data_IF_723353555305
#
_entry.id   IF_723353555305
#
_cell.length_a   1.000
_cell.length_b   1.000
_cell.length_c   1.000
_cell.angle_alpha   90.00
_cell.angle_beta   90.00
_cell.angle_gamma   90.00
#
_symmetry.space_group_name_H-M   'P 1'
#
loop_
_entity.id
_entity.type
_entity.pdbx_description
1 polymer ?
#
# COMPACT_ATOMS: atom_id res chain seq x y z
N UNK A 1 -8.70 -29.16 -25.92
CA UNK A 1 -8.83 -27.79 -24.85
C UNK A 1 -9.54 -28.34 -23.62
N UNK A 2 -8.66 -27.25 -22.49
CA UNK A 2 -9.49 -27.97 -21.36
C UNK A 2 -11.05 -27.07 -20.78
N UNK A 3 -11.48 -28.64 -20.52
CA UNK A 3 -13.12 -27.75 -20.41
C UNK A 3 -13.37 -26.88 -19.06
N UNK A 4 -14.36 -26.44 -18.94
CA UNK A 4 -14.67 -25.91 -17.54
C UNK A 4 -14.69 -26.43 -16.22
N UNK A 5 -15.24 -27.78 -16.42
CA UNK A 5 -15.22 -28.91 -15.41
C UNK A 5 -13.51 -29.32 -14.92
N UNK A 6 -12.88 -29.83 -16.21
CA UNK A 6 -11.09 -29.76 -15.98
C UNK A 6 -10.83 -28.97 -15.02
N UNK A 7 -10.66 -27.78 -15.50
CA UNK A 7 -10.35 -26.43 -14.29
C UNK A 7 -10.88 -26.67 -12.96
N UNK A 8 -11.94 -26.82 -12.94
CA UNK A 8 -12.50 -27.18 -11.51
C UNK A 8 -12.21 -28.13 -10.94
N UNK A 9 -11.98 -29.09 -11.77
CA UNK A 9 -11.19 -30.75 -10.99
C UNK A 9 -9.30 -29.77 -10.96
N UNK A 10 -8.84 -29.15 -11.29
CA UNK A 10 -7.86 -28.38 -11.06
C UNK A 10 -7.74 -27.52 -9.89
N UNK A 11 -9.15 -26.91 -9.15
CA UNK A 11 -8.89 -26.23 -8.51
C UNK A 11 -9.07 -25.14 -8.41
N UNK A 12 -9.86 -24.43 -10.09
CA UNK A 12 -10.31 -23.30 -10.35
C UNK A 12 -11.71 -23.09 -9.94
N UNK A 13 -11.79 -21.71 -9.50
CA UNK A 13 -12.67 -21.11 -8.69
C UNK A 13 -13.63 -20.04 -9.57
N UNK A 14 -14.33 -20.41 -10.65
CA UNK A 14 -14.29 -19.33 -11.82
C UNK A 14 -16.41 -18.97 -11.83
N UNK A 15 -16.58 -17.91 -11.65
CA UNK A 15 -18.08 -17.33 -11.84
C UNK A 15 -18.38 -17.41 -13.05
N UNK A 16 -19.25 -18.33 -13.69
CA UNK A 16 -19.59 -18.54 -14.94
C UNK A 16 -20.06 -18.01 -15.61
N UNK A 17 -20.90 -16.50 -14.73
CA UNK A 17 -21.71 -15.68 -15.50
C UNK A 17 -20.79 -14.29 -15.46
N UNK A 18 -19.70 -14.02 -14.84
CA UNK A 18 -18.65 -13.13 -15.16
C UNK A 18 -17.42 -13.78 -16.17
N UNK A 19 -17.34 -14.69 -16.38
CA UNK A 19 -16.60 -15.53 -17.49
C UNK A 19 -17.39 -15.37 -18.86
N UNK A 20 -18.50 -15.59 -18.95
CA UNK A 20 -19.21 -15.49 -20.29
C UNK A 20 -19.14 -13.72 -20.67
N UNK A 21 -19.75 -12.62 -20.05
CA UNK A 21 -18.94 -11.32 -19.88
C UNK A 21 -18.01 -11.00 -20.43
N UNK A 22 -16.59 -11.88 -19.49
CA UNK A 22 -15.51 -11.44 -19.95
C UNK A 22 -14.84 -12.11 -21.87
N UNK A 23 -15.54 -13.37 -22.10
CA UNK A 23 -14.98 -13.67 -23.28
C UNK A 23 -16.15 -12.76 -24.47
N UNK A 24 -16.62 -12.30 -24.12
CA UNK A 24 -17.31 -11.11 -25.14
C UNK A 24 -17.90 -12.19 -26.61
N UNK A 25 -18.36 -13.21 -26.43
CA UNK A 25 -18.36 -14.21 -27.43
C UNK A 25 -17.60 -14.75 -28.06
N UNK A 26 -16.02 -14.91 -27.59
CA UNK A 26 -14.88 -15.48 -28.65
C UNK A 26 -15.15 -17.57 -27.85
N UNK A 27 -15.61 -18.15 -28.90
CA UNK A 27 -15.40 -19.37 -28.87
C UNK A 27 -13.99 -20.02 -28.56
N UNK A 28 -13.28 -19.86 -29.47
CA UNK A 28 -11.70 -20.08 -30.05
C UNK A 28 -10.74 -20.44 -29.16
N UNK A 29 -11.10 -19.55 -28.02
CA UNK A 29 -10.24 -19.21 -26.89
C UNK A 29 -9.62 -20.47 -26.03
N UNK A 30 -8.28 -20.57 -25.93
CA UNK A 30 -7.66 -21.68 -25.22
C UNK A 30 -7.54 -20.85 -23.61
N UNK A 31 -9.09 -21.78 -22.81
CA UNK A 31 -9.57 -20.98 -21.81
C UNK A 31 -8.44 -20.87 -20.62
N UNK A 32 -7.62 -21.74 -20.47
CA UNK A 32 -6.39 -22.13 -19.25
C UNK A 32 -5.32 -21.07 -19.85
N UNK A 33 -4.90 -21.00 -21.11
CA UNK A 33 -4.41 -19.77 -20.76
C UNK A 33 -4.81 -18.36 -21.11
N UNK A 34 -5.97 -18.00 -21.27
CA UNK A 34 -6.89 -17.18 -21.06
C UNK A 34 -6.96 -16.47 -19.38
N UNK A 35 -7.06 -17.19 -18.71
CA UNK A 35 -7.31 -17.41 -16.81
C UNK A 35 -6.33 -16.83 -16.63
N UNK A 36 -4.88 -17.27 -17.09
CA UNK A 36 -3.62 -17.38 -16.39
C UNK A 36 -3.40 -16.04 -16.77
N UNK A 37 -3.71 -15.29 -17.68
CA UNK A 37 -3.16 -13.91 -18.18
C UNK A 37 -4.42 -12.97 -17.30
N UNK A 38 -5.58 -13.21 -17.26
CA UNK A 38 -6.05 -12.35 -17.40
C UNK A 38 -6.07 -12.25 -15.26
N UNK A 39 -6.87 -10.91 -15.03
CA UNK A 39 -7.26 -10.62 -13.73
C UNK A 39 -8.18 -11.30 -12.65
N UNK A 40 -7.49 -12.24 -11.68
CA UNK A 40 -8.67 -13.36 -11.19
C UNK A 40 -10.14 -12.29 -10.41
N UNK A 41 -9.65 -11.15 -10.21
CA UNK A 41 -10.97 -10.11 -9.77
C UNK A 41 -12.46 -10.06 -11.26
N UNK A 42 -11.69 -10.54 -12.19
CA UNK A 42 -12.65 -10.07 -13.69
C UNK A 42 -13.56 -11.51 -13.67
N UNK A 43 -13.29 -12.79 -13.00
CA UNK A 43 -14.06 -13.91 -13.60
C UNK A 43 -13.95 -15.20 -12.09
N UNK A 44 -12.96 -14.38 -11.27
CA UNK A 44 -12.88 -15.57 -9.66
C UNK A 44 -14.29 -15.55 -9.08
N UNK A 45 -14.46 -16.50 -8.48
CA UNK A 45 -15.78 -16.92 -7.46
C UNK A 45 -14.58 -16.82 -5.97
N UNK A 46 -15.86 -16.64 -4.99
CA UNK A 46 -15.07 -16.13 -3.55
C UNK A 46 -15.06 -18.03 -3.17
N UNK A 47 -13.53 -18.58 -2.59
CA UNK A 47 -13.09 -19.38 -2.04
C UNK A 47 -12.33 -19.47 -0.53
N UNK A 48 -11.74 -17.87 -0.33
CA UNK A 48 -11.20 -17.50 0.87
C UNK A 48 -12.51 -17.74 1.92
N UNK A 49 -13.68 -17.07 1.77
CA UNK A 49 -14.09 -16.78 3.05
C UNK A 49 -14.88 -18.39 3.32
N UNK A 50 -15.09 -19.13 2.19
CA UNK A 50 -15.90 -20.40 2.40
C UNK A 50 -14.76 -21.92 2.71
N UNK A 51 -13.83 -21.64 2.64
CA UNK A 51 -12.34 -22.70 2.67
C UNK A 51 -11.59 -22.03 3.73
N UNK A 52 -11.42 -21.10 4.10
CA UNK A 52 -10.23 -20.64 5.04
C UNK A 52 -11.02 -20.84 6.41
N UNK A 53 -11.06 -21.87 7.52
CA UNK A 53 -11.32 -21.58 8.58
C UNK A 53 -10.47 -20.89 9.75
N UNK A 54 -10.85 -19.86 10.10
CA UNK A 54 -9.71 -18.93 10.78
C UNK A 54 -10.18 -19.14 12.30
N UNK A 55 -11.25 -19.97 12.77
CA UNK A 55 -11.44 -20.67 14.02
C UNK A 55 -10.54 -22.02 14.53
N UNK A 56 -10.26 -22.72 13.53
CA UNK A 56 -9.41 -24.09 13.32
C UNK A 56 -7.93 -23.63 12.64
N UNK A 57 -8.17 -22.54 12.33
CA UNK A 57 -6.66 -21.81 11.97
C UNK A 57 -6.20 -22.91 10.82
N UNK A 58 -6.94 -23.30 9.66
CA UNK A 58 -6.75 -24.21 9.07
C UNK A 58 -7.02 -23.53 7.25
N UNK A 59 -6.57 -23.91 6.15
CA UNK A 59 -6.94 -23.98 4.89
C UNK A 59 -7.29 -25.16 4.90
N UNK A 60 -9.16 -25.66 4.50
CA UNK A 60 -9.50 -26.76 4.18
C UNK A 60 -8.79 -27.65 3.30
N UNK A 61 -9.42 -29.15 3.36
CA UNK A 61 -8.52 -29.69 2.40
C UNK A 61 -8.96 -29.69 1.19
N UNK A 62 -8.00 -29.82 -0.15
CA UNK A 62 -8.97 -29.51 -1.25
C UNK A 62 -7.61 -29.10 -2.30
N UNK A 63 -7.30 -28.65 -3.85
CA UNK A 63 -6.73 -28.01 -4.40
C UNK A 63 -7.30 -26.27 -4.83
N UNK A 64 -6.97 -25.14 -4.56
CA UNK A 64 -6.97 -24.36 -4.78
C UNK A 64 -5.94 -23.34 -5.70
N UNK A 65 -6.80 -22.66 -6.92
CA UNK A 65 -5.96 -21.59 -7.68
C UNK A 65 -5.83 -20.44 -6.56
N UNK A 66 -4.80 -19.76 -6.76
CA UNK A 66 -5.05 -18.60 -6.27
C UNK A 66 -4.19 -17.19 -7.19
N UNK A 67 -4.22 -15.47 -7.35
CA UNK A 67 -3.28 -15.03 -7.63
C UNK A 67 -3.04 -14.38 -6.40
N UNK A 68 -1.17 -13.87 -6.85
CA UNK A 68 -0.57 -13.65 -6.23
C UNK A 68 -0.54 -12.04 -6.90
N UNK A 69 -0.85 -11.09 -5.78
CA UNK A 69 -1.24 -9.77 -5.75
C UNK A 69 0.23 -8.73 -5.15
N UNK A 70 0.53 -9.44 -4.15
CA UNK A 70 1.74 -8.57 -3.50
C UNK A 70 3.05 -10.06 -3.08
N UNK A 71 4.13 -9.61 -2.99
CA UNK A 71 5.06 -10.46 -1.80
C UNK A 71 5.89 -9.42 -0.87
N UNK A 72 6.38 -9.34 -0.46
CA UNK A 72 7.57 -8.41 0.43
C UNK A 72 8.70 -9.59 1.25
N UNK A 73 9.92 -8.85 1.16
CA UNK A 73 10.67 -10.01 2.48
C UNK A 73 10.49 -9.07 3.92
N UNK A 74 9.65 -9.94 4.70
CA UNK A 74 9.67 -9.55 6.00
C UNK A 74 10.61 -9.43 6.97
N UNK A 75 11.21 -10.28 6.69
CA UNK A 75 12.69 -9.90 7.39
C UNK A 75 13.76 -8.73 7.52
N UNK A 76 13.42 -8.03 6.40
CA UNK A 76 14.08 -6.45 6.82
C UNK A 76 13.12 -5.37 6.66
N UNK A 77 13.47 -4.21 7.29
CA UNK A 77 12.54 -2.89 7.19
C UNK A 77 12.39 -2.63 5.56
N UNK A 78 11.35 -2.16 5.21
CA UNK A 78 11.25 -1.30 4.24
C UNK A 78 11.80 -0.81 3.55
N UNK A 79 12.78 0.13 3.86
CA UNK A 79 13.75 0.94 3.62
C UNK A 79 14.88 -0.11 3.15
N UNK A 80 15.06 -1.25 3.49
CA UNK A 80 16.54 -1.75 3.05
C UNK A 80 15.70 -3.00 2.00
N UNK A 81 14.70 -3.42 1.66
CA UNK A 81 14.29 -4.41 0.36
C UNK A 81 14.98 -4.94 -0.74
N UNK A 82 15.76 -3.78 -0.92
CA UNK A 82 16.31 -3.86 -1.94
C UNK A 82 17.90 -4.76 -1.63
N UNK A 83 18.52 -4.40 -0.78
CA UNK A 83 19.96 -4.91 -0.43
C UNK A 83 19.75 -6.19 -0.13
N UNK A 84 18.75 -7.33 0.03
CA UNK A 84 18.73 -8.78 0.88
C UNK A 84 17.55 -9.56 0.41
N UNK A 85 18.76 -10.76 -0.53
CA UNK A 85 17.37 -11.14 -1.56
C UNK A 85 17.44 -12.78 -0.46
N UNK A 86 18.11 -12.89 0.63
CA UNK A 86 17.86 -13.98 1.46
C UNK A 86 17.00 -13.34 2.77
N UNK A 87 16.00 -14.20 3.01
CA UNK A 87 14.45 -14.15 3.90
C UNK A 87 13.51 -14.74 3.69
N UNK A 88 12.47 -14.30 5.24
CA UNK A 88 11.25 -15.18 5.02
C UNK A 88 10.11 -13.63 4.27
N UNK A 89 9.71 -14.77 3.42
CA UNK A 89 8.60 -13.67 2.53
C UNK A 89 7.17 -14.15 2.86
N UNK A 90 6.21 -13.00 2.67
CA UNK A 90 5.21 -12.68 3.12
C UNK A 90 4.39 -12.40 1.63
N UNK A 91 3.42 -13.40 1.17
CA UNK A 91 2.62 -13.15 -0.11
C UNK A 91 1.39 -12.87 0.44
N UNK A 92 0.90 -12.32 -0.22
CA UNK A 92 -0.60 -12.05 -0.65
C UNK A 92 -1.25 -12.75 -1.68
N UNK A 93 -2.37 -13.30 -1.26
CA UNK A 93 -3.21 -14.18 -2.53
C UNK A 93 -4.32 -13.94 -2.48
N UNK A 94 -4.81 -13.57 -3.89
CA UNK A 94 -6.46 -13.07 -3.49
C UNK A 94 -7.49 -14.46 -4.83
N UNK A 95 -8.87 -14.83 -4.48
CA UNK A 95 -9.49 -15.22 -5.00
C UNK A 95 -10.26 -14.57 -5.84
N UNK A 96 -9.89 -13.28 -6.41
CA UNK A 96 -10.75 -11.93 -6.95
C UNK A 96 -12.14 -11.60 -6.25
N UNK A 97 -12.44 -12.02 -5.34
CA UNK A 97 -12.91 -11.29 -3.88
C UNK A 97 -12.36 -10.75 -2.90
N UNK A 98 -11.74 -11.85 -1.90
CA UNK A 98 -11.35 -11.46 -0.99
C UNK A 98 -9.49 -11.84 -0.75
N UNK A 99 -8.74 -11.71 0.08
CA UNK A 99 -7.33 -11.55 -0.36
C UNK A 99 -7.03 -12.46 1.25
N UNK A 100 -5.71 -13.34 0.73
CA UNK A 100 -5.11 -14.43 2.03
C UNK A 100 -3.86 -13.64 2.11
N UNK A 101 -3.20 -13.86 3.22
CA UNK A 101 -1.65 -13.45 3.78
C UNK A 101 -1.04 -15.30 3.79
N UNK A 102 -0.05 -15.45 3.35
CA UNK A 102 0.81 -16.56 3.66
C UNK A 102 2.24 -16.03 3.65
N UNK A 103 2.48 -17.07 4.41
CA UNK A 103 4.23 -16.92 4.88
C UNK A 103 5.00 -18.22 4.66
N UNK A 104 5.69 -17.84 3.66
CA UNK A 104 6.95 -18.73 2.85
C UNK A 104 7.88 -19.65 3.98
N UNK A 105 7.51 -20.58 4.78
CA UNK A 105 8.08 -20.81 5.33
C UNK A 105 9.34 -21.97 5.04
N UNK A 106 9.15 -22.57 3.65
CA UNK A 106 10.77 -23.14 3.33
C UNK A 106 10.64 -22.36 1.83
N UNK A 107 11.19 -22.87 1.48
CA UNK A 107 11.89 -22.33 -0.29
C UNK A 107 11.02 -23.12 -1.22
N UNK A 108 10.09 -22.33 -1.91
CA UNK A 108 8.85 -23.13 -2.67
C UNK A 108 9.39 -22.39 -4.65
N UNK A 109 9.49 -24.00 -4.97
CA UNK A 109 10.21 -23.74 -6.73
C UNK A 109 9.03 -22.78 -7.55
N UNK A 110 10.08 -21.86 -8.44
CA UNK A 110 9.31 -21.23 -9.33
C UNK A 110 8.97 -19.41 -8.11
N UNK A 111 8.91 -20.03 -6.61
CA UNK A 111 7.97 -18.66 -6.40
C UNK A 111 9.25 -17.79 -5.09
N UNK A 112 9.53 -17.16 -5.75
CA UNK A 112 11.00 -16.20 -5.84
C UNK A 112 10.60 -14.45 -5.74
N UNK A 113 11.51 -14.02 -5.55
CA UNK A 113 11.57 -12.51 -5.44
C UNK A 113 11.44 -11.71 -6.59
N UNK A 114 11.43 -12.44 -7.54
CA UNK A 114 11.33 -12.37 -9.30
C UNK A 114 9.70 -12.70 -9.89
N UNK A 115 9.23 -13.13 -9.12
CA UNK A 115 7.95 -13.58 -9.31
C UNK A 115 6.85 -12.38 -9.40
N UNK A 116 6.47 -12.01 -10.47
CA UNK A 116 5.66 -10.94 -10.71
C UNK A 116 4.08 -11.14 -10.26
N UNK A 117 3.48 -9.90 -9.75
CA UNK A 117 2.27 -9.48 -9.38
C UNK A 117 1.25 -10.25 -10.92
N UNK A 118 0.00 -11.09 -10.26
CA UNK A 118 -0.88 -11.38 -11.34
C UNK A 118 -0.31 -13.08 -11.31
N UNK A 119 0.81 -13.71 -10.62
CA UNK A 119 1.26 -14.90 -10.87
C UNK A 119 0.21 -15.86 -10.58
N UNK A 120 -0.17 -16.50 -10.57
CA UNK A 120 -1.06 -18.04 -10.20
C UNK A 120 -0.52 -19.12 -9.54
N UNK A 121 -0.91 -19.53 -8.79
CA UNK A 121 -0.06 -20.85 -7.98
C UNK A 121 -1.43 -21.57 -7.26
N UNK A 122 -0.98 -22.54 -6.99
CA UNK A 122 -2.08 -23.49 -6.31
C UNK A 122 -1.31 -23.89 -5.23
N UNK A 123 -2.85 -23.75 -4.58
CA UNK A 123 -2.63 -24.15 -3.14
C UNK A 123 -3.35 -25.90 -2.77
N UNK A 124 -2.68 -26.57 -1.88
CA UNK A 124 -2.88 -27.66 -1.62
C UNK A 124 -3.28 -28.36 -0.38
N UNK A 125 -4.66 -28.04 0.23
CA UNK A 125 -4.88 -28.19 1.41
C UNK A 125 -4.78 -29.61 1.75
N UNK A 126 -5.07 -29.40 3.26
CA UNK A 126 -4.62 -28.52 4.26
C UNK A 126 -3.68 -27.73 4.77
N UNK A 127 -3.60 -26.63 4.47
CA UNK A 127 -2.38 -25.85 5.26
C UNK A 127 -2.86 -25.17 6.34
N UNK A 128 -1.96 -25.09 7.48
CA UNK A 128 -1.98 -24.31 8.73
C UNK A 128 -1.86 -22.69 8.62
N UNK A 129 -3.35 -22.33 9.55
CA UNK A 129 -3.35 -20.85 9.16
C UNK A 129 -2.89 -19.90 10.57
N UNK A 130 -1.79 -19.41 10.94
CA UNK A 130 -1.34 -19.29 12.09
C UNK A 130 -1.25 -17.73 12.13
N UNK A 131 -1.87 -16.99 13.06
CA UNK A 131 -1.76 -15.24 12.97
C UNK A 131 -2.82 -14.78 11.64
N UNK A 132 -3.25 -15.60 10.78
CA UNK A 132 -3.94 -14.98 9.75
C UNK A 132 -3.01 -15.48 8.88
N UNK A 133 -1.89 -15.72 8.90
CA UNK A 133 -1.23 -16.48 7.67
C UNK A 133 -1.15 -17.84 7.45
N UNK A 134 -1.28 -17.91 6.44
CA UNK A 134 -1.05 -19.75 5.73
C UNK A 134 0.69 -19.99 5.76
N UNK A 135 0.83 -20.93 6.23
CA UNK A 135 2.28 -21.33 6.49
C UNK A 135 2.21 -22.54 5.37
N UNK A 136 3.35 -21.75 4.11
CA UNK A 136 3.14 -22.39 2.74
C UNK A 136 4.71 -22.59 2.94
N UNK A 137 4.84 -23.89 1.87
CA UNK A 137 6.09 -24.82 1.60
C UNK A 137 6.13 -25.35 0.41
N UNK A 138 7.29 -26.34 0.06
CA UNK A 138 7.57 -26.70 -1.82
C UNK A 138 6.27 -27.78 -1.76
N UNK A 139 5.69 -28.27 -0.82
CA UNK A 139 4.44 -29.90 -0.65
C UNK A 139 3.07 -29.06 -1.49
N UNK A 140 3.05 -28.33 -0.46
CA UNK A 140 1.57 -27.11 -0.20
C UNK A 140 1.37 -26.69 -1.46
N UNK A 141 2.23 -25.42 -1.89
CA UNK A 141 2.07 -24.79 -3.00
C UNK A 141 2.77 -25.09 -4.26
N UNK A 142 2.24 -24.87 -5.72
CA UNK A 142 3.01 -24.84 -6.85
C UNK A 142 2.88 -23.61 -7.22
N UNK A 143 3.89 -22.82 -8.35
CA UNK A 143 3.26 -21.85 -9.30
C UNK A 143 2.64 -22.73 -10.41
N UNK A 144 1.53 -21.91 -10.99
CA UNK A 144 1.10 -22.77 -12.61
C UNK A 144 1.86 -21.39 -13.45
N UNK A 145 1.94 -20.03 -13.18
CA UNK A 145 2.31 -18.89 -13.98
C UNK A 145 1.41 -18.24 -14.69
N UNK A 146 1.44 -17.92 -15.45
CA UNK A 146 0.57 -16.44 -15.85
C UNK A 146 1.15 -14.85 -15.68
N UNK A 147 0.48 -14.17 -16.68
CA UNK A 147 1.37 -13.22 -16.35
C UNK A 147 -0.17 -11.84 -16.44
N UNK A 148 -0.10 -11.22 -15.85
CA UNK A 148 -1.59 -10.01 -15.82
C UNK A 148 -0.89 -8.79 -15.49
N UNK A 149 -0.88 -8.20 -17.29
CA UNK A 149 -0.12 -7.14 -17.51
C UNK A 149 -0.60 -5.93 -16.89
N UNK A 150 -1.76 -5.54 -16.15
CA UNK A 150 -2.06 -4.81 -15.41
C UNK A 150 -1.92 -4.65 -14.26
N UNK A 151 -1.36 -5.12 -13.98
CA UNK A 151 -1.09 -5.46 -12.25
C UNK A 151 0.48 -5.39 -12.44
N UNK A 152 1.56 -5.68 -13.63
CA UNK A 152 2.77 -5.63 -13.65
C UNK A 152 3.27 -4.28 -14.20
N UNK A 153 2.00 -3.59 -14.59
CA UNK A 153 2.07 -2.40 -15.00
C UNK A 153 2.51 -1.05 -13.92
N UNK A 154 1.13 -1.41 -12.90
CA UNK A 154 0.66 -1.15 -11.92
C UNK A 154 2.16 -1.10 -10.70
N UNK A 155 2.91 -2.42 -10.68
CA UNK A 155 3.99 -2.67 -10.14
C UNK A 155 5.14 -2.09 -10.47
N UNK A 156 5.88 -2.05 -11.65
CA UNK A 156 6.81 -1.10 -12.22
C UNK A 156 6.42 0.04 -11.94
N UNK A 157 5.40 0.82 -12.09
CA UNK A 157 5.46 2.01 -11.88
C UNK A 157 5.00 2.25 -9.98
N UNK A 158 5.06 1.20 -9.56
CA UNK A 158 5.08 1.46 -7.81
C UNK A 158 6.80 1.42 -7.45
N UNK A 159 7.56 0.63 -7.94
CA UNK A 159 9.14 0.34 -8.03
C UNK A 159 9.46 1.93 -8.51
N UNK A 160 9.52 2.00 -9.75
CA UNK A 160 10.30 3.29 -10.53
C UNK A 160 9.15 4.57 -10.39
N UNK A 161 8.08 4.60 -10.16
CA UNK A 161 7.12 6.12 -9.95
C UNK A 161 8.15 6.93 -8.85
N UNK A 162 8.84 7.34 -9.27
CA UNK A 162 9.42 8.47 -8.17
C UNK A 162 9.35 8.05 -6.50
N UNK A 163 10.43 7.63 -6.27
CA UNK A 163 11.35 7.21 -4.95
C UNK A 163 10.70 9.29 -4.41
N UNK A 164 9.81 9.58 -3.97
CA UNK A 164 9.67 10.40 -2.89
C UNK A 164 10.54 10.70 -2.07
N UNK A 165 11.38 11.11 -2.80
CA UNK A 165 12.52 11.80 -2.29
C UNK A 165 12.24 12.51 -1.09
N UNK A 166 13.01 11.51 0.04
CA UNK A 166 12.63 11.39 1.76
C UNK A 166 12.82 12.28 1.96
N UNK A 167 12.13 13.70 1.97
CA UNK A 167 11.58 14.73 3.52
C UNK A 167 10.99 13.27 4.42
N UNK A 168 11.32 13.45 5.22
CA UNK A 168 11.50 12.87 6.50
C UNK A 168 9.79 12.74 7.06
N UNK A 169 8.74 12.86 6.33
CA UNK A 169 7.50 12.93 6.74
C UNK A 169 6.65 11.80 5.71
N UNK A 170 6.10 11.13 6.01
CA UNK A 170 5.44 10.34 4.81
C UNK A 170 3.90 11.34 4.55
N UNK A 171 3.91 12.04 4.32
CA UNK A 171 2.88 13.26 3.69
C UNK A 171 3.22 13.69 2.30
N UNK A 172 2.16 13.36 1.11
CA UNK A 172 2.72 14.46 0.32
C UNK A 172 2.98 15.41 0.93
N UNK A 173 4.18 16.40 0.09
CA UNK A 173 4.31 18.10 0.31
C UNK A 173 2.85 18.46 0.04
N UNK A 174 2.16 19.14 0.81
CA UNK A 174 0.81 20.10 0.58
C UNK A 174 1.49 20.83 0.02
N UNK A 175 0.84 20.89 -1.37
CA UNK A 175 0.86 22.36 -2.38
C UNK A 175 -0.28 23.02 -1.86
N UNK A 176 -0.29 24.54 -1.81
CA UNK A 176 -1.29 25.46 -1.51
C UNK A 176 -2.17 25.46 -2.99
N UNK A 177 -3.01 25.10 -2.77
CA UNK A 177 -4.04 25.50 -3.79
C UNK A 177 -3.98 27.11 -4.46
N UNK A 178 -3.67 28.07 -3.81
CA UNK A 178 -3.56 29.23 -4.15
C UNK A 178 -1.89 30.02 -3.25
N UNK A 179 -1.00 30.60 -3.93
CA UNK A 179 -0.02 31.97 -3.16
C UNK A 179 0.15 32.09 -4.93
N UNK A 180 -0.93 32.96 -5.19
CA UNK A 180 -0.49 34.32 -6.16
C UNK A 180 0.93 34.57 -4.99
N UNK A 181 2.26 34.56 -5.99
CA UNK A 181 3.32 35.24 -5.20
C UNK A 181 2.79 36.42 -5.87
N UNK A 182 2.81 37.74 -4.86
CA UNK A 182 2.46 39.07 -5.03
C UNK A 182 4.20 39.33 -5.57
N UNK A 183 4.53 38.82 -7.01
CA UNK A 183 5.58 39.70 -7.62
C UNK A 183 5.54 40.98 -7.82
N UNK A 184 6.27 41.83 -6.81
CA UNK A 184 6.36 42.90 -6.69
C UNK A 184 7.11 42.99 -8.03
N UNK A 185 6.70 43.68 -9.06
CA UNK A 185 6.73 44.18 -10.16
C UNK A 185 8.37 44.82 -10.17
N UNK A 186 9.75 43.96 -9.92
CA UNK A 186 10.72 44.78 -10.01
C UNK A 186 11.01 44.10 -11.33
N UNK A 187 11.35 45.40 -12.36
CA UNK A 187 11.23 45.37 -13.87
C UNK A 187 13.35 45.09 -13.84
N UNK A 188 13.39 44.14 -14.32
CA UNK A 188 14.83 43.92 -14.62
C UNK A 188 14.86 42.60 -15.08
N UNK A 189 15.60 42.45 -15.98
CA UNK A 189 16.28 40.92 -16.97
C UNK A 189 15.31 39.93 -17.03
N UNK A 190 14.81 39.53 -17.95
CA UNK A 190 14.91 37.82 -19.10
C UNK A 190 15.55 36.96 -18.44
N UNK A 191 14.11 36.14 -17.80
CA UNK A 191 13.72 35.02 -18.45
C UNK A 191 12.81 34.33 -18.27
N UNK A 192 11.41 33.95 -18.44
CA UNK A 192 10.40 33.75 -18.10
C UNK A 192 10.75 32.08 -18.12
N UNK A 193 11.32 31.46 -17.01
CA UNK A 193 10.53 30.52 -16.66
C UNK A 193 8.95 30.18 -16.61
N UNK A 194 8.46 29.08 -17.08
CA UNK A 194 7.21 28.91 -17.42
C UNK A 194 6.69 27.80 -16.03
N UNK A 195 6.54 29.02 -15.07
CA UNK A 195 5.88 28.42 -13.20
C UNK A 195 4.78 27.40 -14.57
N UNK A 196 4.87 25.90 -13.85
CA UNK A 196 3.78 25.01 -14.19
C UNK A 196 2.25 25.26 -13.54
N UNK A 197 1.92 26.69 -13.71
CA UNK A 197 0.52 26.66 -12.99
C UNK A 197 -0.42 25.92 -13.80
N UNK A 198 -1.08 25.34 -12.59
CA UNK A 198 -1.98 23.92 -12.29
C UNK A 198 -3.17 25.09 -13.31
N UNK A 199 -3.40 24.07 -14.58
CA UNK A 199 -4.55 25.15 -15.80
C UNK A 199 -6.03 24.88 -15.24
N UNK A 200 -5.90 24.01 -14.35
CA UNK A 200 -7.70 23.82 -14.20
C UNK A 200 -8.22 24.88 -13.27
N UNK A 201 -7.69 25.97 -12.90
CA UNK A 201 -7.99 27.44 -12.76
C UNK A 201 -8.44 28.41 -13.47
N UNK A 202 -7.89 28.21 -14.28
CA UNK A 202 -8.10 29.11 -15.55
C UNK A 202 -9.62 28.81 -16.10
N UNK A 203 -9.77 27.31 -16.22
CA UNK A 203 -11.32 27.38 -16.73
C UNK A 203 -11.98 27.97 -15.79
N UNK A 204 -12.06 27.91 -14.29
CA UNK A 204 -13.16 28.42 -13.69
C UNK A 204 -13.16 29.99 -14.07
N UNK A 205 -12.04 30.35 -13.72
CA UNK A 205 -12.27 31.94 -14.06
C UNK A 205 -12.62 32.04 -15.41
N UNK A 206 -12.57 31.56 -15.82
CA UNK A 206 -13.06 31.85 -17.54
C UNK A 206 -14.91 31.62 -17.49
N UNK A 207 -15.08 30.58 -16.73
CA UNK A 207 -16.57 30.07 -16.81
C UNK A 207 -17.06 31.63 -15.79
N UNK A 208 -16.54 31.70 -14.66
CA UNK A 208 -17.44 32.94 -13.63
C UNK A 208 -17.05 34.36 -13.90
N UNK A 209 -16.60 34.36 -15.35
CA UNK A 209 -16.06 35.88 -15.94
C UNK A 209 -17.38 36.00 -17.06
N UNK A 210 -18.16 35.26 -17.67
CA UNK A 210 -18.75 35.15 -18.67
C UNK A 210 -20.74 34.94 -17.96
N UNK A 211 -20.33 35.13 -16.98
CA UNK A 211 -22.10 34.33 -16.53
C UNK A 211 -22.71 35.20 -15.27
N UNK A 212 -21.78 36.08 -14.83
CA UNK A 212 -22.20 37.12 -13.35
C UNK A 212 -22.49 38.03 -13.53
N UNK A 213 -24.05 38.91 -13.37
CA UNK A 213 -24.05 40.82 -13.07
C UNK A 213 -22.74 41.27 -12.04
N UNK A 214 -22.64 42.20 -12.10
CA UNK A 214 -22.25 43.22 -11.21
C UNK A 214 -22.16 43.53 -10.02
N UNK A 215 -23.25 43.30 -9.29
CA UNK A 215 -23.91 43.28 -8.52
C UNK A 215 -23.65 41.53 -7.63
N UNK A 216 -23.53 40.54 -8.51
CA UNK A 216 -23.03 39.19 -7.78
C UNK A 216 -21.55 39.24 -7.37
N UNK A 217 -20.71 40.18 -8.54
CA UNK A 217 -19.06 40.04 -7.98
C UNK A 217 -19.25 40.71 -6.69
N UNK A 218 -19.55 42.07 -6.55
CA UNK A 218 -20.07 42.62 -5.13
C UNK A 218 -19.75 42.15 -4.40
N UNK A 219 -20.92 41.40 -3.79
CA UNK A 219 -21.29 40.50 -2.78
C UNK A 219 -20.39 39.06 -2.50
N UNK A 220 -20.23 38.55 -3.46
CA UNK A 220 -18.47 37.65 -3.14
C UNK A 220 -17.44 37.99 -2.61
N UNK A 221 -17.37 39.40 -3.36
CA UNK A 221 -15.79 40.02 -2.81
C UNK A 221 -16.09 40.64 -0.95
N UNK A 222 -17.13 40.87 -1.20
CA UNK A 222 -17.69 41.48 0.46
C UNK A 222 -17.92 40.11 1.48
N UNK A 223 -18.46 38.88 0.67
CA UNK A 223 -18.43 37.76 1.69
C UNK A 223 -16.73 37.10 2.14
N UNK A 224 -15.95 37.49 0.67
CA UNK A 224 -14.60 37.31 0.79
C UNK A 224 -13.67 37.68 1.58
N UNK A 225 -14.36 39.02 1.64
CA UNK A 225 -13.42 40.05 2.55
C UNK A 225 -13.66 39.41 4.15
N UNK A 226 -15.01 39.46 4.46
CA UNK A 226 -15.50 38.98 5.75
C UNK A 226 -14.78 37.97 6.03
N UNK A 227 -15.11 36.93 5.60
CA UNK A 227 -14.29 35.60 5.76
C UNK A 227 -12.70 35.90 5.95
N UNK A 228 -12.27 36.94 5.20
CA UNK A 228 -10.84 36.95 5.48
C UNK A 228 -10.40 37.43 6.44
N UNK A 229 -11.41 38.95 6.91
CA UNK A 229 -10.63 39.65 8.45
C UNK A 229 -11.23 38.58 9.22
N UNK A 230 -12.30 38.16 9.56
CA UNK A 230 -12.55 37.36 10.56
C UNK A 230 -11.52 35.87 10.95
N UNK A 231 -10.69 35.58 9.46
CA UNK A 231 -9.31 34.37 9.73
C UNK A 231 -8.35 35.68 10.38
N UNK A 232 -8.28 36.23 9.97
CA UNK A 232 -6.78 37.69 10.22
C UNK A 232 -7.18 38.23 12.09
N UNK A 233 -8.44 37.92 12.33
CA UNK A 233 -8.81 38.28 13.76
C UNK A 233 -8.38 37.06 14.91
N UNK A 234 -8.63 35.66 14.09
CA UNK A 234 -8.03 34.50 14.51
C UNK A 234 -6.83 34.05 14.60
N UNK A 235 -6.38 34.43 13.80
CA UNK A 235 -4.69 34.33 13.79
C UNK A 235 -4.08 35.19 14.73
N UNK A 236 -4.50 36.26 15.03
CA UNK A 236 -3.83 37.49 16.15
C UNK A 236 -3.96 37.00 17.08
N UNK A 237 -5.11 36.53 17.76
CA UNK A 237 -5.13 35.98 19.14
C UNK A 237 -4.86 34.77 19.78
N UNK A 238 -4.64 33.85 18.59
CA UNK A 238 -3.56 32.24 19.27
C UNK A 238 -2.55 33.00 19.03
N UNK A 239 -1.67 33.18 19.99
CA UNK A 239 -0.26 32.46 20.06
C UNK A 239 0.12 31.08 19.70
N UNK A 240 0.47 31.14 18.53
CA UNK A 240 0.57 29.52 17.96
C UNK A 240 1.49 28.64 18.72
N UNK A 241 -0.17 27.93 19.48
CA UNK A 241 0.54 26.97 20.45
C UNK A 241 0.97 25.74 19.45
N UNK A 242 2.55 25.95 19.70
CA UNK A 242 3.85 25.39 18.90
C UNK A 242 3.41 23.63 19.39
N UNK A 243 2.88 22.36 18.86
CA UNK A 243 2.77 21.24 19.49
C UNK A 243 4.21 21.32 20.11
N UNK A 244 3.93 20.98 21.47
CA UNK A 244 5.10 20.64 22.06
C UNK A 244 6.52 19.88 21.09
N UNK A 245 7.60 20.41 20.92
CA UNK A 245 8.81 19.70 20.00
C UNK A 245 8.84 17.77 21.02
N UNK A 246 8.33 16.98 20.48
CA UNK A 246 8.63 15.28 20.48
C UNK A 246 9.74 15.31 21.60
N UNK A 247 9.68 15.81 22.66
CA UNK A 247 10.89 14.79 24.20
C UNK A 247 11.18 14.00 23.21
N UNK A 248 12.52 13.64 22.67
CA UNK A 248 12.49 12.52 22.55
C UNK A 248 12.94 11.11 23.29
N UNK A 249 12.29 10.59 23.89
CA UNK A 249 12.50 9.34 24.25
C UNK A 249 14.18 8.68 23.88
N UNK A 250 14.85 8.86 24.48
CA UNK A 250 16.30 8.80 23.59
C UNK A 250 16.69 6.85 24.55
N UNK A 251 16.49 6.20 24.28
CA UNK A 251 16.71 5.27 24.86
C UNK A 251 17.81 4.54 24.32
N UNK A 252 18.64 4.58 25.86
CA UNK A 252 19.92 4.11 25.68
C UNK A 252 19.53 2.87 26.45
N UNK A 253 20.63 1.86 26.08
CA UNK A 253 21.17 0.65 26.29
C UNK A 253 22.60 1.00 27.74
N UNK A 254 22.07 1.05 29.20
CA UNK A 254 23.33 0.94 30.26
C UNK A 254 23.72 -0.23 30.57
N UNK A 255 24.82 -0.61 30.05
CA UNK A 255 25.56 -2.00 30.98
C UNK A 255 26.16 -2.03 31.94
N UNK A 256 25.71 -2.58 33.40
CA UNK A 256 25.98 -2.37 34.62
C UNK A 256 26.58 -3.37 34.88
N UNK A 257 28.23 -3.54 34.86
CA UNK A 257 29.19 -4.36 35.81
C UNK A 257 29.07 -5.95 35.31
N UNK A 258 29.76 -6.57 35.43
CA UNK A 258 30.52 -7.87 35.33
C UNK A 258 29.37 -8.80 36.19
N UNK A 259 28.30 -8.35 36.62
CA UNK A 259 27.66 -9.64 36.33
C UNK A 259 26.46 -9.54 36.84
N UNK A 260 25.64 -9.74 35.85
CA UNK A 260 24.46 -10.04 35.02
C UNK A 260 23.58 -8.60 34.67
N UNK A 261 23.86 -8.90 33.18
CA UNK A 261 23.11 -7.52 31.89
C UNK A 261 22.27 -7.38 31.98
N UNK A 262 21.10 -6.39 33.24
CA UNK A 262 19.88 -5.51 33.67
C UNK A 262 19.79 -5.02 32.63
N UNK A 263 19.32 -4.51 31.73
CA UNK A 263 18.73 -3.55 30.25
C UNK A 263 17.67 -2.86 31.45
N UNK A 264 18.02 -1.86 31.55
CA UNK A 264 17.72 -0.34 31.74
C UNK A 264 17.26 0.33 30.49
N UNK A 265 15.95 0.96 30.83
CA UNK A 265 15.64 2.27 29.84
C UNK A 265 15.93 3.47 30.44
N UNK A 266 16.48 4.46 29.80
CA UNK A 266 16.26 5.78 31.06
C UNK A 266 15.00 6.45 30.07
N UNK A 267 14.47 7.48 30.62
CA UNK A 267 13.82 8.09 30.26
C UNK A 267 13.37 9.32 31.16
N UNK A 268 13.37 10.85 30.42
CA UNK A 268 12.98 12.17 31.15
C UNK A 268 11.63 12.68 30.91
N UNK A 269 10.70 12.25 32.27
CA UNK A 269 9.47 12.57 32.55
C UNK A 269 9.75 14.31 32.89
N UNK A 270 9.05 15.18 32.85
CA UNK A 270 8.99 16.69 33.35
C UNK A 270 10.29 16.67 33.95
N UNK A 271 11.33 17.09 32.88
CA UNK A 271 12.34 17.30 33.66
C UNK A 271 12.83 16.31 34.87
N UNK A 272 12.53 15.14 34.96
CA UNK A 272 13.48 14.85 36.16
C UNK A 272 13.79 12.93 35.02
N UNK A 273 15.22 12.60 35.53
CA UNK A 273 15.69 11.70 34.79
C UNK A 273 15.15 10.45 35.59
N UNK A 274 14.47 9.43 35.10
CA UNK A 274 14.11 7.92 36.11
C UNK A 274 14.53 6.74 34.73
N UNK A 275 14.96 5.81 35.85
CA UNK A 275 15.64 4.55 35.49
C UNK A 275 14.05 3.41 34.80
N UNK A 276 14.25 2.48 34.36
CA UNK A 276 13.28 1.56 34.12
C UNK A 276 14.00 0.19 33.72
N UNK A 277 14.18 -0.79 34.60
CA UNK A 277 14.36 -1.84 34.21
C UNK A 277 13.62 -2.75 33.66
N UNK A 278 14.15 -2.89 32.73
CA UNK A 278 13.06 -4.07 31.27
C UNK A 278 13.53 -5.61 31.35
N UNK A 279 14.56 -5.95 31.79
CA UNK A 279 14.99 -8.02 32.09
C UNK A 279 16.06 -7.44 32.12
N UNK A 280 16.55 -8.94 32.48
CA UNK A 280 18.16 -9.31 32.85
C UNK A 280 18.22 -10.50 31.45
N UNK A 281 19.15 -10.45 30.75
CA UNK A 281 19.67 -11.01 29.53
C UNK A 281 20.32 -12.15 30.16
N UNK A 282 19.84 -13.08 30.18
CA UNK A 282 20.49 -14.67 30.09
C UNK A 282 21.80 -15.09 29.10
N UNK A 283 23.17 -15.35 29.68
CA UNK A 283 23.89 -15.63 28.63
C UNK A 283 23.26 -16.60 28.14
N UNK A 284 24.27 -16.94 27.02
CA UNK A 284 23.71 -17.98 26.34
C UNK A 284 24.08 -19.43 26.93
#
# INVERSE_FOLDING_TARGET
MATLADLRSQGWHIDERKLEELLDGKEDVNLKNFLLDNDMREYGDSVVVTKVDRRAGVLEAGTYVFQMTRQRNVSVPKMNEGSHQSGLYKYTFTDGHNSVSALRFDPVPGLTEKTMPGTKVLLTGPITLEAGLLLIDAKNCRVIGGKVDKLIEKWQMDQHGISRTAAKSGAPKWIPFTKKKNVKANKGSDKAEKETNFKALDVIHKAHARDRSADAMAVDDEFSANRKALIDGLEKDHKKRRFAPNHFYDCEFVMHGPVADLCTVRYTELNKEAVLPIGYLRPA
#
